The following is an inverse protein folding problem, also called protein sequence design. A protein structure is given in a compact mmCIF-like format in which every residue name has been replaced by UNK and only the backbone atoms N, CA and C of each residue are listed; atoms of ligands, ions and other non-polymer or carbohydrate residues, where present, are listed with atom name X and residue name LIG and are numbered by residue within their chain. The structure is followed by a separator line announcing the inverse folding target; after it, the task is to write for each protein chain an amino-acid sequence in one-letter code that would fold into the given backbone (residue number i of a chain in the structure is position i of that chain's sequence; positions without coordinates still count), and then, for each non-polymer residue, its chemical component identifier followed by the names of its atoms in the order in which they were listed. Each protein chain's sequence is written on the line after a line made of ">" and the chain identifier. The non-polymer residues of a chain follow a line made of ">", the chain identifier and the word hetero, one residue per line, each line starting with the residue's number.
data_IF_146560800356
#
_entry.id   IF_146560800356
#
_cell.length_a   1.000
_cell.length_b   1.000
_cell.length_c   1.000
_cell.angle_alpha   90.00
_cell.angle_beta   90.00
_cell.angle_gamma   90.00
#
_symmetry.space_group_name_H-M   'P 1'
#
loop_
_entity.id
_entity.type
_entity.pdbx_description
1 polymer ?
#
# COMPACT_ATOMS: atom_id res chain seq x y z
N UNK A 1 5.96 23.51 -36.79
CA UNK A 1 5.09 23.84 -35.71
C UNK A 1 6.47 22.42 -34.71
N UNK A 2 6.43 23.62 -33.67
CA UNK A 2 7.62 23.24 -32.89
C UNK A 2 6.96 22.20 -31.58
N UNK A 3 7.65 20.95 -31.66
CA UNK A 3 7.18 20.21 -30.10
C UNK A 3 8.47 20.28 -29.31
N UNK A 4 7.36 21.03 -28.48
CA UNK A 4 8.25 21.26 -26.96
C UNK A 4 8.54 19.89 -26.18
N UNK A 5 9.62 19.37 -26.20
CA UNK A 5 10.40 18.62 -25.36
C UNK A 5 10.68 18.59 -23.98
N UNK A 6 9.62 18.00 -23.41
CA UNK A 6 9.96 18.57 -21.78
C UNK A 6 10.51 17.29 -20.87
N UNK A 7 11.94 17.90 -21.01
CA UNK A 7 12.94 17.51 -19.87
C UNK A 7 12.52 17.15 -18.68
N UNK A 8 12.12 16.49 -18.19
CA UNK A 8 11.79 16.56 -16.49
C UNK A 8 12.62 16.11 -16.07
N UNK A 9 14.18 16.27 -15.91
CA UNK A 9 15.50 16.34 -15.31
C UNK A 9 15.19 15.85 -13.86
N UNK A 10 14.76 14.66 -13.31
CA UNK A 10 15.43 14.56 -11.84
C UNK A 10 16.48 14.45 -11.07
N UNK A 11 16.64 15.78 -10.44
CA UNK A 11 17.72 16.16 -9.83
C UNK A 11 18.21 15.06 -8.53
N UNK A 12 18.75 14.63 -8.81
CA UNK A 12 19.08 13.37 -7.73
C UNK A 12 20.14 14.33 -6.76
N UNK A 13 19.53 14.28 -5.60
CA UNK A 13 20.07 15.46 -4.94
C UNK A 13 21.27 14.42 -4.29
N UNK A 14 23.01 14.92 -4.24
CA UNK A 14 24.25 14.73 -3.96
C UNK A 14 24.40 15.56 -2.62
N UNK A 15 25.13 14.80 -1.71
CA UNK A 15 25.15 15.75 -1.08
C UNK A 15 24.71 16.36 0.66
N UNK A 16 24.26 15.43 1.21
CA UNK A 16 24.43 16.12 3.05
C UNK A 16 25.76 15.15 3.41
N UNK A 17 26.31 15.79 4.32
CA UNK A 17 27.66 16.28 4.90
C UNK A 17 27.16 14.97 5.97
N UNK A 18 28.39 13.96 5.82
CA UNK A 18 28.83 12.93 7.09
C UNK A 18 29.05 14.21 8.41
N UNK A 19 28.40 14.84 9.33
CA UNK A 19 28.81 15.08 10.74
C UNK A 19 28.45 14.01 11.33
N UNK A 20 29.14 13.16 11.86
CA UNK A 20 28.92 11.90 12.48
C UNK A 20 29.22 12.70 14.38
N UNK A 21 27.94 13.54 14.74
CA UNK A 21 27.02 13.16 16.20
C UNK A 21 27.07 12.10 16.46
N UNK A 22 27.63 11.48 17.17
CA UNK A 22 27.72 10.29 18.14
C UNK A 22 26.27 10.73 19.16
N UNK A 23 25.00 10.28 18.48
CA UNK A 23 23.84 10.29 19.00
C UNK A 23 24.07 8.47 19.95
N UNK A 24 24.62 9.14 21.19
CA UNK A 24 24.26 7.85 22.20
C UNK A 24 23.59 6.67 21.95
N UNK A 25 23.71 5.48 21.47
CA UNK A 25 22.24 4.58 20.97
C UNK A 25 21.61 3.99 22.10
N UNK A 26 21.29 4.84 22.99
CA UNK A 26 20.75 4.48 24.61
C UNK A 26 19.21 4.83 24.40
N UNK A 27 18.97 5.33 23.77
CA UNK A 27 17.29 5.88 23.90
C UNK A 27 16.03 4.62 23.15
N UNK A 28 16.55 3.51 23.08
CA UNK A 28 15.67 2.48 22.37
C UNK A 28 15.04 1.09 23.15
N UNK A 29 15.72 1.16 24.15
CA UNK A 29 15.44 0.14 25.35
C UNK A 29 13.68 0.30 26.46
N UNK A 30 13.58 1.75 26.72
CA UNK A 30 12.65 2.24 27.39
C UNK A 30 11.40 2.22 26.25
N UNK A 31 11.35 1.93 25.22
CA UNK A 31 9.55 2.16 24.94
C UNK A 31 8.47 1.05 25.19
N UNK A 32 7.08 1.59 25.57
CA UNK A 32 6.33 1.01 25.61
C UNK A 32 5.95 -0.17 24.64
N UNK A 33 5.69 -1.46 25.16
CA UNK A 33 5.47 -2.77 24.16
C UNK A 33 4.25 -2.68 24.06
N UNK A 34 3.64 -3.47 22.92
CA UNK A 34 2.04 -3.82 23.01
C UNK A 34 1.11 -2.28 23.09
N UNK A 35 0.04 -3.05 23.79
CA UNK A 35 -1.00 -2.20 23.87
C UNK A 35 -0.52 -0.65 24.76
N UNK A 36 0.27 -0.42 25.27
CA UNK A 36 0.87 0.38 26.28
C UNK A 36 1.19 2.02 25.33
N UNK A 37 2.08 1.20 24.00
CA UNK A 37 2.62 1.92 23.10
C UNK A 37 1.66 2.68 22.30
N UNK A 38 0.08 2.33 22.46
CA UNK A 38 -0.78 3.03 21.98
C UNK A 38 -1.39 4.15 22.57
N UNK A 39 -0.77 4.21 23.63
CA UNK A 39 -1.35 5.76 24.93
C UNK A 39 -0.33 6.60 24.54
N UNK A 40 -0.83 7.68 23.58
CA UNK A 40 -0.08 8.86 23.39
C UNK A 40 -0.25 10.32 24.38
N UNK A 41 -1.28 9.68 25.50
CA UNK A 41 -1.82 10.93 26.21
C UNK A 41 -1.04 10.52 27.80
N UNK A 42 -0.68 11.71 27.89
CA UNK A 42 0.14 11.61 29.47
C UNK A 42 -0.17 11.45 30.52
N UNK A 43 -1.28 11.35 30.86
CA UNK A 43 -2.77 11.36 32.06
C UNK A 43 -3.77 9.90 31.26
N UNK A 44 -3.62 10.11 29.80
CA UNK A 44 -4.33 8.12 29.84
C UNK A 44 -3.87 7.13 30.11
N UNK A 45 -4.99 6.05 30.04
CA UNK A 45 -4.69 4.80 30.13
C UNK A 45 -4.66 4.01 28.99
N UNK A 46 -3.54 2.77 28.59
CA UNK A 46 -3.82 2.24 27.26
C UNK A 46 -5.60 1.67 27.37
N UNK A 47 -5.45 1.14 25.84
CA UNK A 47 -6.50 0.53 25.58
C UNK A 47 -6.37 -0.75 25.86
N UNK A 48 -7.67 -1.49 26.38
CA UNK A 48 -7.80 -3.18 26.93
C UNK A 48 -8.19 -3.83 25.91
N UNK A 49 -7.52 -4.73 25.33
CA UNK A 49 -7.89 -6.14 24.37
C UNK A 49 -9.01 -6.40 25.01
N UNK A 50 -9.99 -6.16 24.19
CA UNK A 50 -11.64 -6.62 24.40
C UNK A 50 -11.48 -8.32 23.98
N UNK A 51 -12.59 -8.93 24.17
CA UNK A 51 -13.41 -10.41 23.62
C UNK A 51 -13.14 -10.21 22.26
N UNK A 52 -13.08 -10.97 21.47
CA UNK A 52 -13.46 -11.35 20.05
C UNK A 52 -15.03 -10.34 19.46
N UNK A 53 -15.81 -11.07 20.15
CA UNK A 53 -17.26 -11.04 20.12
C UNK A 53 -17.35 -9.25 20.00
N UNK A 54 -16.36 -8.58 20.89
CA UNK A 54 -16.77 -7.13 21.20
C UNK A 54 -16.45 -6.10 20.01
N UNK A 55 -15.71 -6.95 19.03
CA UNK A 55 -14.83 -6.53 17.72
C UNK A 55 -15.92 -6.12 16.59
N UNK A 56 -16.14 -5.34 15.53
CA UNK A 56 -16.87 -5.80 14.70
C UNK A 56 -16.71 -6.50 13.73
N UNK A 57 -17.47 -7.19 12.91
CA UNK A 57 -17.03 -8.47 11.98
C UNK A 57 -16.00 -7.80 11.17
N UNK A 58 -16.30 -6.59 10.59
CA UNK A 58 -15.20 -6.52 9.24
C UNK A 58 -13.49 -6.68 9.95
N UNK A 59 -13.58 -6.54 11.11
CA UNK A 59 -11.95 -6.82 11.50
C UNK A 59 -11.48 -7.89 10.90
N UNK A 60 -12.30 -8.70 11.13
CA UNK A 60 -11.68 -10.27 10.99
C UNK A 60 -11.62 -10.55 9.45
N UNK A 61 -12.49 -9.70 8.95
CA UNK A 61 -12.18 -9.40 7.52
C UNK A 61 -10.98 -9.14 6.78
N UNK A 62 -10.09 -8.42 7.86
CA UNK A 62 -9.15 -7.73 6.90
C UNK A 62 -7.97 -8.86 7.27
N UNK A 63 -8.15 -9.64 7.78
CA UNK A 63 -6.93 -10.82 7.81
C UNK A 63 -6.99 -11.51 6.85
N UNK A 64 -7.75 -11.70 5.81
CA UNK A 64 -7.98 -12.53 4.83
C UNK A 64 -7.30 -12.31 3.94
N UNK A 65 -6.96 -13.06 2.68
CA UNK A 65 -5.94 -12.92 1.71
C UNK A 65 -6.76 -11.81 0.93
N UNK A 66 -5.99 -10.96 0.48
CA UNK A 66 -6.52 -9.78 -0.41
C UNK A 66 -6.06 -11.00 -2.19
N UNK A 67 -7.16 -10.46 -2.69
CA UNK A 67 -6.66 -10.58 -4.00
C UNK A 67 -5.81 -10.40 -4.57
N UNK A 68 -5.11 -10.90 -5.45
CA UNK A 68 -4.21 -10.53 -6.49
C UNK A 68 -4.31 -10.07 -7.66
N UNK A 69 -3.42 -9.23 -8.75
CA UNK A 69 -3.63 -9.24 -10.06
C UNK A 69 -4.59 -9.77 -10.47
N UNK A 70 -3.61 -10.71 -10.82
CA UNK A 70 -4.25 -12.18 -11.56
C UNK A 70 -5.77 -12.67 -11.21
N UNK A 71 -6.28 -13.07 -9.67
CA UNK A 71 -6.99 -13.31 -9.29
C UNK A 71 -8.56 -12.54 -9.97
N UNK A 72 -8.14 -11.39 -9.91
CA UNK A 72 -8.94 -9.93 -9.93
C UNK A 72 -9.28 -9.92 -11.32
N UNK A 73 -8.00 -10.17 -12.41
CA UNK A 73 -8.58 -10.10 -13.91
C UNK A 73 -9.26 -11.59 -14.10
N UNK A 74 -8.94 -12.31 -13.66
CA UNK A 74 -9.71 -13.84 -13.75
C UNK A 74 -11.51 -13.67 -13.50
N UNK A 75 -11.54 -12.87 -12.14
CA UNK A 75 -12.46 -12.89 -11.84
C UNK A 75 -13.53 -12.01 -13.13
N UNK A 76 -12.91 -10.43 -13.28
CA UNK A 76 -13.51 -9.80 -14.54
C UNK A 76 -13.76 -10.49 -15.87
N UNK A 77 -12.97 -11.34 -16.61
CA UNK A 77 -13.35 -12.11 -17.58
C UNK A 77 -14.12 -12.70 -17.38
N UNK A 78 -14.55 -13.60 -16.57
CA UNK A 78 -15.29 -14.52 -16.28
C UNK A 78 -16.49 -13.83 -15.80
N UNK A 79 -17.09 -12.72 -15.23
CA UNK A 79 -18.21 -12.09 -14.69
C UNK A 79 -18.85 -11.29 -16.29
N UNK A 80 -17.27 -10.96 -17.13
CA UNK A 80 -17.36 -10.25 -18.67
C UNK A 80 -18.16 -11.01 -19.79
N UNK A 81 -17.55 -12.45 -19.82
CA UNK A 81 -18.20 -13.65 -20.68
C UNK A 81 -19.79 -13.83 -20.30
N UNK A 82 -20.07 -13.74 -18.88
CA UNK A 82 -21.44 -14.25 -18.95
C UNK A 82 -22.52 -12.75 -19.10
N UNK A 83 -22.31 -11.64 -19.21
CA UNK A 83 -22.74 -10.83 -19.41
C UNK A 83 -22.82 -9.25 -19.72
N UNK A 84 -21.34 -9.46 -20.09
CA UNK A 84 -20.11 -7.69 -20.50
C UNK A 84 -20.25 -7.28 -19.54
N UNK A 85 -19.86 -5.93 -19.62
CA UNK A 85 -20.05 -4.90 -18.71
C UNK A 85 -20.92 -4.93 -17.57
N UNK A 86 -22.12 -4.62 -17.91
CA UNK A 86 -22.94 -4.89 -16.83
C UNK A 86 -23.21 -5.97 -16.11
N UNK A 87 -22.64 -7.12 -16.27
CA UNK A 87 -22.49 -8.11 -15.55
C UNK A 87 -21.11 -8.10 -13.86
N UNK A 88 -20.26 -7.46 -15.06
CA UNK A 88 -19.38 -7.17 -14.26
C UNK A 88 -19.15 -5.99 -13.05
N UNK A 89 -20.12 -5.08 -13.47
CA UNK A 89 -20.70 -3.72 -12.57
C UNK A 89 -21.28 -4.03 -11.42
N UNK A 90 -22.63 -5.14 -11.79
CA UNK A 90 -22.92 -5.97 -10.85
C UNK A 90 -22.51 -6.49 -9.87
N UNK A 91 -21.36 -7.30 -10.34
CA UNK A 91 -20.95 -8.60 -9.47
C UNK A 91 -19.53 -7.90 -9.10
N UNK A 92 -18.89 -7.41 -9.02
CA UNK A 92 -17.75 -6.82 -8.50
C UNK A 92 -17.93 -5.57 -8.19
N UNK A 93 -17.29 -5.95 -6.57
CA UNK A 93 -17.29 -4.18 -6.05
C UNK A 93 -16.71 -3.07 -6.71
N UNK A 94 -16.82 -1.92 -6.29
CA UNK A 94 -16.09 -0.78 -6.98
C UNK A 94 -15.08 -0.86 -6.41
N UNK A 95 -14.73 -1.06 -5.17
CA UNK A 95 -13.51 -1.38 -4.19
C UNK A 95 -12.48 -2.25 -4.94
N UNK A 96 -12.82 -3.31 -5.86
CA UNK A 96 -12.09 -4.44 -6.42
C UNK A 96 -11.62 -4.30 -7.59
N UNK A 97 -12.41 -3.30 -8.18
CA UNK A 97 -12.20 -2.96 -9.62
C UNK A 97 -11.06 -1.64 -9.28
N UNK A 98 -11.37 -0.74 -8.27
CA UNK A 98 -9.92 0.22 -8.31
C UNK A 98 -8.70 -0.55 -8.06
N UNK A 99 -8.64 -1.26 -7.20
CA UNK A 99 -7.79 -1.95 -6.74
C UNK A 99 -7.27 -2.71 -7.84
N UNK A 100 -8.09 -3.20 -8.70
CA UNK A 100 -7.13 -3.96 -9.86
C UNK A 100 -6.37 -2.80 -10.93
N UNK A 101 -6.75 -1.76 -11.11
CA UNK A 101 -6.27 -0.92 -12.00
C UNK A 101 -5.02 -0.36 -11.05
N UNK A 102 -4.87 0.21 -9.83
CA UNK A 102 -4.07 0.80 -8.96
C UNK A 102 -2.76 -0.77 -9.10
N UNK A 103 -3.26 -1.97 -9.22
CA UNK A 103 -2.23 -2.92 -9.07
C UNK A 103 -1.58 -3.21 -10.62
N UNK A 104 -2.47 -2.98 -11.36
CA UNK A 104 -1.82 -2.83 -13.02
C UNK A 104 -0.95 -1.56 -13.56
N UNK A 105 -1.26 -0.53 -12.92
CA UNK A 105 -0.22 0.58 -13.26
C UNK A 105 1.24 0.38 -12.17
N UNK A 106 0.70 -0.33 -11.01
CA UNK A 106 2.11 -0.75 -10.13
C UNK A 106 2.83 -1.54 -11.08
N UNK A 107 2.40 -2.80 -11.49
CA UNK A 107 3.04 -3.84 -12.69
C UNK A 107 3.66 -2.66 -13.41
N UNK A 108 3.04 -2.09 -14.10
CA UNK A 108 3.65 -1.39 -15.33
C UNK A 108 4.94 -0.71 -14.92
N UNK A 109 4.89 0.08 -13.95
CA UNK A 109 5.80 1.06 -13.56
C UNK A 109 7.08 -0.05 -13.11
N UNK A 110 6.79 -0.76 -12.10
CA UNK A 110 8.12 -1.70 -11.98
C UNK A 110 8.57 -2.52 -13.42
N UNK A 111 7.65 -2.94 -14.46
CA UNK A 111 8.24 -3.09 -15.39
C UNK A 111 9.52 -2.36 -16.27
N UNK A 112 9.12 -0.97 -16.25
CA UNK A 112 9.94 0.00 -16.58
C UNK A 112 10.81 0.76 -15.70
N UNK A 113 10.55 0.46 -14.57
CA UNK A 113 11.84 0.55 -13.85
C UNK A 113 13.03 -0.58 -14.40
N UNK A 114 12.43 -1.79 -14.32
CA UNK A 114 13.82 -3.09 -14.60
C UNK A 114 14.32 -3.00 -15.59
N UNK A 115 13.30 -2.24 -16.63
CA UNK A 115 14.03 -1.60 -18.07
C UNK A 115 14.96 -0.78 -18.22
N UNK A 116 14.45 -0.38 -17.37
CA UNK A 116 15.64 1.35 -17.05
C UNK A 116 16.92 0.88 -16.05
N UNK A 117 16.98 -0.51 -15.79
CA UNK A 117 17.76 -0.86 -14.44
C UNK A 117 18.84 -1.91 -15.54
N UNK A 118 18.16 -2.22 -16.31
CA UNK A 118 19.27 -3.39 -17.09
C UNK A 118 19.99 -2.72 -17.82
N UNK A 119 19.22 -1.19 -18.50
CA UNK A 119 20.09 -0.18 -19.52
C UNK A 119 21.44 0.58 -18.99
N UNK A 120 21.63 0.27 -17.84
CA UNK A 120 22.88 0.64 -16.96
C UNK A 120 23.17 -0.33 -16.90
#
# INVERSE_FOLDING_TARGET
>A
MSHRSLSFTRSLATKAKSTKKSTSSTALTNLPSGWEALNYFKEGKPPELKEDKEYPDWLFSLKSRRATLEDLIERVNKFYAQGGVDAVAENIPWSELRRMFRLANIRRIRRQNKEKAEEF
#
